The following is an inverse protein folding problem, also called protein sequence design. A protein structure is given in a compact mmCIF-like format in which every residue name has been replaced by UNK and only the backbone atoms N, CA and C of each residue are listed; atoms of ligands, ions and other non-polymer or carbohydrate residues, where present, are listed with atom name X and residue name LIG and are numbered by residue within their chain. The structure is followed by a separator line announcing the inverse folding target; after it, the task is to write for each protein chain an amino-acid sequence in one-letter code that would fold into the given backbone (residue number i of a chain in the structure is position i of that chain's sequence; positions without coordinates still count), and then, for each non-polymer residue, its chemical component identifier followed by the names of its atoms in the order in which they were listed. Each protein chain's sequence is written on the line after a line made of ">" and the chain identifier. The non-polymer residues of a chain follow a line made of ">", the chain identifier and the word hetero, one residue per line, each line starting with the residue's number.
data_IF_213177120719
#
_entry.id   IF_213177120719
#
_cell.length_a   1.000
_cell.length_b   1.000
_cell.length_c   1.000
_cell.angle_alpha   90.00
_cell.angle_beta   90.00
_cell.angle_gamma   90.00
#
_symmetry.space_group_name_H-M   'P 1'
#
loop_
_entity.id
_entity.type
_entity.pdbx_description
1 polymer ?
#
# COMPACT_ATOMS: atom_id res chain seq x y z
N UNK A 1 36.39 32.67 -27.89
CA UNK A 1 36.17 31.70 -26.47
C UNK A 1 34.72 31.88 -26.68
N UNK A 2 34.41 30.71 -26.74
CA UNK A 2 32.93 30.48 -26.96
C UNK A 2 32.05 30.46 -25.51
N UNK A 3 31.19 31.45 -25.67
CA UNK A 3 30.17 31.35 -24.34
C UNK A 3 29.24 30.45 -24.23
N UNK A 4 29.73 29.70 -23.20
CA UNK A 4 28.39 28.53 -22.69
C UNK A 4 27.03 28.88 -22.51
N UNK A 5 26.28 27.92 -23.10
CA UNK A 5 24.64 28.40 -22.93
C UNK A 5 24.54 27.21 -21.89
N UNK A 6 24.13 27.68 -20.97
CA UNK A 6 23.37 27.01 -19.86
C UNK A 6 21.81 26.78 -20.28
N UNK A 7 21.86 25.97 -21.09
CA UNK A 7 20.14 25.48 -21.18
C UNK A 7 19.46 24.58 -20.01
N UNK A 8 19.62 25.19 -19.27
CA UNK A 8 18.15 24.31 -18.01
C UNK A 8 16.88 23.72 -18.68
N UNK A 9 17.22 22.85 -18.72
CA UNK A 9 15.95 21.60 -19.25
C UNK A 9 15.21 21.02 -17.90
N UNK A 10 14.21 21.94 -17.52
CA UNK A 10 13.18 21.29 -16.63
C UNK A 10 12.83 20.46 -17.55
N UNK A 11 13.28 19.26 -17.32
CA UNK A 11 12.16 18.32 -17.98
C UNK A 11 10.86 18.09 -16.92
N UNK A 12 9.52 18.77 -16.79
CA UNK A 12 8.44 18.65 -16.23
C UNK A 12 8.16 17.13 -16.65
N UNK A 13 8.00 15.98 -15.61
CA UNK A 13 7.03 15.05 -16.43
C UNK A 13 5.92 15.17 -16.21
N UNK A 14 5.37 15.28 -17.45
CA UNK A 14 3.87 15.01 -17.58
C UNK A 14 3.42 14.04 -16.73
N UNK A 15 2.90 13.79 -15.78
CA UNK A 15 1.91 13.08 -15.47
C UNK A 15 0.59 12.63 -16.09
N UNK A 16 0.40 11.75 -16.75
CA UNK A 16 -0.80 12.10 -17.50
C UNK A 16 -1.63 11.16 -16.86
N UNK A 17 -2.76 12.04 -16.07
CA UNK A 17 -3.74 11.58 -14.96
C UNK A 17 -4.67 10.64 -16.27
N UNK A 18 -4.13 9.29 -16.06
CA UNK A 18 -5.04 8.47 -17.05
C UNK A 18 -6.62 8.46 -16.62
N UNK A 19 -7.29 8.90 -17.22
CA UNK A 19 -8.78 8.85 -17.42
C UNK A 19 -9.38 7.61 -17.17
N UNK A 20 -9.79 7.41 -15.67
CA UNK A 20 -10.68 6.47 -15.75
C UNK A 20 -11.29 6.24 -17.01
N UNK A 21 -11.26 4.41 -17.03
CA UNK A 21 -12.25 3.47 -18.10
C UNK A 21 -13.20 2.78 -17.63
N UNK A 22 -14.13 3.63 -17.86
CA UNK A 22 -15.32 2.62 -16.83
C UNK A 22 -15.68 1.49 -17.97
N UNK A 23 -15.21 1.08 -19.34
CA UNK A 23 -15.24 -0.01 -20.05
C UNK A 23 -14.27 -1.11 -19.40
N UNK A 24 -12.89 -0.73 -19.07
CA UNK A 24 -11.71 -1.27 -18.91
C UNK A 24 -12.51 -1.82 -16.85
N UNK A 25 -13.10 -1.78 -16.32
CA UNK A 25 -13.16 -2.04 -14.81
C UNK A 25 -14.87 -2.78 -15.20
N UNK A 26 -15.51 -2.45 -16.22
CA UNK A 26 -16.84 -3.78 -16.30
C UNK A 26 -16.13 -4.80 -16.75
N UNK A 27 -15.21 -4.93 -17.94
CA UNK A 27 -14.56 -5.92 -18.56
C UNK A 27 -13.68 -6.72 -17.70
N UNK A 28 -13.06 -5.94 -16.31
CA UNK A 28 -11.88 -6.71 -15.43
C UNK A 28 -13.15 -7.49 -14.34
N UNK A 29 -14.17 -6.74 -14.31
CA UNK A 29 -15.51 -7.20 -13.10
C UNK A 29 -16.30 -8.56 -13.99
N UNK A 30 -16.34 -8.81 -15.49
CA UNK A 30 -16.87 -9.74 -15.87
C UNK A 30 -16.27 -10.74 -15.77
N UNK A 31 -14.65 -10.74 -16.39
CA UNK A 31 -13.47 -11.56 -15.66
C UNK A 31 -13.40 -12.18 -14.49
N UNK A 32 -13.53 -11.43 -13.38
CA UNK A 32 -13.65 -11.24 -12.18
C UNK A 32 -14.93 -12.37 -11.73
N UNK A 33 -16.36 -12.20 -12.33
CA UNK A 33 -17.26 -13.18 -12.24
C UNK A 33 -17.50 -14.69 -12.72
N UNK A 34 -16.79 -14.48 -13.55
CA UNK A 34 -16.43 -15.82 -14.67
C UNK A 34 -15.44 -16.82 -13.99
N UNK A 35 -14.57 -16.21 -13.03
CA UNK A 35 -13.43 -16.78 -12.24
C UNK A 35 -14.02 -17.40 -10.68
N UNK A 36 -15.48 -16.98 -10.34
CA UNK A 36 -16.00 -16.90 -8.81
C UNK A 36 -15.11 -15.83 -8.08
N UNK A 37 -14.56 -14.49 -8.47
CA UNK A 37 -14.38 -13.78 -7.15
C UNK A 37 -15.65 -12.97 -6.93
N UNK A 38 -17.18 -13.50 -6.88
CA UNK A 38 -18.12 -12.32 -6.83
C UNK A 38 -18.27 -11.19 -5.90
N UNK A 39 -17.83 -11.75 -4.39
CA UNK A 39 -17.59 -10.55 -3.59
C UNK A 39 -16.78 -9.83 -3.50
N UNK A 40 -15.67 -10.01 -4.37
CA UNK A 40 -14.65 -8.65 -4.37
C UNK A 40 -15.42 -8.01 -5.46
N UNK A 41 -15.90 -8.34 -6.63
CA UNK A 41 -17.15 -7.59 -7.77
C UNK A 41 -18.32 -6.78 -6.77
N UNK A 42 -18.41 -7.05 -5.24
CA UNK A 42 -19.33 -6.47 -5.07
C UNK A 42 -18.73 -5.31 -4.09
N UNK A 43 -17.51 -5.63 -2.98
CA UNK A 43 -17.11 -4.12 -3.20
C UNK A 43 -16.51 -3.08 -3.85
N UNK A 44 -15.99 -3.49 -5.50
CA UNK A 44 -15.65 -2.21 -6.28
C UNK A 44 -16.99 -2.22 -7.04
N UNK A 45 -18.52 -2.91 -6.40
CA UNK A 45 -19.57 -1.76 -7.59
C UNK A 45 -20.44 -1.22 -6.34
N UNK A 46 -19.76 -1.03 -4.71
CA UNK A 46 -20.12 -0.12 -3.74
C UNK A 46 -18.79 0.99 -4.00
N UNK A 47 -17.69 0.48 -4.33
CA UNK A 47 -16.91 1.95 -4.75
C UNK A 47 -17.28 2.44 -5.43
N UNK A 48 -17.51 1.72 -6.83
CA UNK A 48 -17.29 3.06 -8.12
C UNK A 48 -19.05 3.85 -8.36
N UNK A 49 -19.76 3.06 -7.03
CA UNK A 49 -21.05 3.97 -7.03
C UNK A 49 -20.59 5.65 -5.73
N UNK A 50 -19.84 5.23 -4.97
CA UNK A 50 -19.35 6.30 -4.17
C UNK A 50 -18.92 7.41 -4.65
N UNK A 51 -17.58 6.69 -4.90
CA UNK A 51 -16.75 7.32 -5.61
C UNK A 51 -15.63 7.41 -6.99
N UNK A 52 -16.06 7.86 -8.04
CA UNK A 52 -15.91 7.99 -9.02
C UNK A 52 -14.71 7.71 -10.01
N UNK A 53 -13.41 8.39 -9.13
CA UNK A 53 -12.23 8.44 -9.35
C UNK A 53 -11.38 7.69 -8.58
N UNK A 54 -11.51 6.92 -7.89
CA UNK A 54 -10.37 5.67 -6.83
C UNK A 54 -9.76 4.73 -7.62
N UNK A 55 -10.37 4.65 -9.18
CA UNK A 55 -9.73 2.95 -9.49
C UNK A 55 -9.05 3.89 -10.55
N UNK A 56 -8.07 3.95 -10.53
CA UNK A 56 -7.00 4.62 -11.72
C UNK A 56 -6.69 3.06 -12.75
N UNK A 57 -6.56 2.65 -13.96
CA UNK A 57 -6.68 2.20 -14.87
C UNK A 57 -5.57 1.19 -14.91
N UNK A 58 -4.22 2.04 -14.30
CA UNK A 58 -3.30 1.35 -13.92
C UNK A 58 -3.03 0.88 -12.25
N UNK A 59 -3.58 -0.48 -12.34
CA UNK A 59 -3.94 -1.21 -11.18
C UNK A 59 -3.74 -2.76 -11.21
N UNK A 60 -3.42 -3.31 -10.41
CA UNK A 60 -3.21 -4.57 -9.98
C UNK A 60 -4.16 -4.91 -8.38
N UNK A 61 -5.42 -5.70 -9.07
CA UNK A 61 -6.49 -6.43 -7.46
C UNK A 61 -5.36 -7.99 -7.20
N UNK A 62 -5.38 -7.97 -6.02
CA UNK A 62 -5.28 -9.14 -5.19
C UNK A 62 -6.47 -9.64 -4.33
N UNK A 63 -6.67 -10.45 -5.25
CA UNK A 63 -8.26 -10.56 -4.86
C UNK A 63 -8.74 -11.94 -3.74
N UNK A 64 -9.07 -12.11 -2.68
CA UNK A 64 -9.09 -13.55 -2.14
C UNK A 64 -10.73 -13.68 -2.82
N UNK A 65 -10.19 -15.23 -2.36
CA UNK A 65 -11.55 -16.16 -2.96
C UNK A 65 -12.81 -15.88 -2.02
N UNK A 66 -13.99 -15.65 -2.48
CA UNK A 66 -15.05 -15.59 -1.87
C UNK A 66 -15.46 -16.03 -0.53
N UNK A 67 -14.84 -17.17 -0.13
CA UNK A 67 -14.72 -17.77 1.03
C UNK A 67 -13.98 -17.43 1.87
N UNK A 68 -12.66 -16.51 1.49
CA UNK A 68 -11.85 -15.99 2.42
C UNK A 68 -12.11 -14.43 2.99
N UNK A 69 -12.77 -14.24 1.94
CA UNK A 69 -13.67 -12.59 1.81
C UNK A 69 -14.25 -12.57 2.62
N UNK A 70 -15.67 -13.84 3.02
CA UNK A 70 -16.32 -13.40 3.72
C UNK A 70 -16.07 -14.18 5.37
N UNK A 71 -14.71 -13.99 5.72
CA UNK A 71 -14.18 -14.55 7.65
C UNK A 71 -13.54 -12.71 7.25
N UNK A 72 -13.22 -12.23 6.11
CA UNK A 72 -12.51 -10.88 6.38
C UNK A 72 -13.08 -9.76 7.13
N UNK A 73 -12.83 -9.43 8.23
CA UNK A 73 -13.14 -8.16 9.31
C UNK A 73 -13.32 -7.05 8.44
N UNK A 74 -14.16 -6.42 7.25
CA UNK A 74 -14.64 -5.29 6.95
C UNK A 74 -15.22 -4.54 7.04
N UNK A 75 -14.77 -3.54 7.72
CA UNK A 75 -16.23 -2.53 8.34
C UNK A 75 -16.45 -1.76 6.94
N UNK A 76 -17.80 -1.20 7.21
CA UNK A 76 -18.34 -0.46 6.27
C UNK A 76 -17.66 0.62 5.67
N UNK A 77 -17.18 1.32 6.97
CA UNK A 77 -16.62 2.77 6.44
C UNK A 77 -15.59 2.33 5.93
N UNK A 78 -14.15 1.49 5.88
CA UNK A 78 -13.41 1.08 5.25
C UNK A 78 -13.27 0.26 4.35
N UNK A 79 -14.06 -0.04 3.44
CA UNK A 79 -14.80 -1.00 2.16
C UNK A 79 -13.33 -0.94 1.32
N UNK A 80 -13.03 1.11 1.59
CA UNK A 80 -11.98 1.66 0.23
C UNK A 80 -10.75 1.01 0.73
N UNK A 81 -10.56 1.15 2.10
CA UNK A 81 -9.28 0.28 2.38
C UNK A 81 -9.08 -0.89 2.54
N UNK A 82 -9.53 -1.08 2.68
CA UNK A 82 -9.51 -2.92 2.16
C UNK A 82 -8.99 -3.19 0.74
N UNK A 83 -10.15 -2.91 -0.25
CA UNK A 83 -9.53 -3.16 -1.74
C UNK A 83 -8.25 -2.40 -2.33
N UNK A 84 -7.84 -0.96 -1.43
CA UNK A 84 -6.69 -0.60 -2.00
C UNK A 84 -5.60 -1.02 -1.31
N UNK A 85 -6.37 -1.80 0.02
CA UNK A 85 -4.90 -2.74 -0.06
C UNK A 85 -4.72 -4.22 -0.37
N UNK A 86 -5.22 -4.30 -1.25
CA UNK A 86 -5.32 -5.77 -2.45
C UNK A 86 -5.29 -5.09 -3.29
N UNK A 87 -4.23 -4.16 -3.65
CA UNK A 87 -4.21 -3.90 -4.81
C UNK A 87 -2.37 -3.23 -4.92
N UNK A 88 -2.01 -3.21 -5.91
CA UNK A 88 -0.26 -2.22 -6.29
C UNK A 88 -1.06 -1.13 -7.51
N UNK A 89 -0.75 0.25 -7.37
CA UNK A 89 -0.93 1.30 -8.02
C UNK A 89 -0.01 0.92 -9.52
N UNK A 90 0.01 -0.14 -9.93
CA UNK A 90 0.77 -0.95 -11.53
C UNK A 90 0.30 -2.11 -12.19
N UNK A 91 0.55 -2.47 -13.47
CA UNK A 91 -0.63 -3.62 -13.96
C UNK A 91 0.51 -4.35 -13.81
N UNK A 92 0.45 -5.65 -13.38
CA UNK A 92 1.68 -6.59 -13.44
C UNK A 92 0.94 -8.03 -13.44
N UNK A 93 1.16 -8.23 -14.77
CA UNK A 93 1.20 -9.60 -14.94
C UNK A 93 2.00 -11.00 -14.10
N UNK A 94 1.17 -12.27 -13.85
CA UNK A 94 2.14 -13.30 -12.87
C UNK A 94 3.52 -12.74 -13.83
N UNK A 95 3.62 -12.90 -14.51
CA UNK A 95 5.45 -12.69 -15.16
C UNK A 95 6.26 -11.71 -14.43
N UNK A 96 5.31 -10.09 -14.32
CA UNK A 96 6.15 -9.58 -13.73
C UNK A 96 6.26 -9.77 -12.44
N UNK A 97 5.54 -10.20 -11.52
CA UNK A 97 5.41 -10.77 -10.39
C UNK A 97 6.81 -11.80 -10.42
N UNK A 98 6.87 -12.68 -10.88
CA UNK A 98 7.95 -13.38 -11.02
C UNK A 98 9.36 -13.37 -11.14
N UNK A 99 9.60 -11.99 -12.12
CA UNK A 99 11.08 -11.17 -11.53
C UNK A 99 11.28 -10.66 -10.60
N UNK A 100 10.20 -10.18 -9.69
CA UNK A 100 10.81 -9.29 -8.39
C UNK A 100 11.74 -10.21 -7.33
N UNK A 101 12.72 -9.61 -6.64
CA UNK A 101 13.52 -10.47 -6.22
C UNK A 101 12.72 -11.22 -4.75
N UNK A 102 13.34 -12.12 -4.99
CA UNK A 102 12.72 -12.43 -3.36
C UNK A 102 13.23 -11.02 -1.97
N UNK A 103 11.55 -10.99 -1.28
CA UNK A 103 11.25 -10.07 -0.18
C UNK A 103 11.37 -8.69 -0.99
N UNK A 104 11.45 -8.79 -2.18
CA UNK A 104 10.65 -6.90 -2.64
C UNK A 104 9.49 -6.23 -1.74
N UNK A 105 9.78 -5.07 -1.27
CA UNK A 105 8.99 -4.43 -0.96
C UNK A 105 8.62 -3.45 -2.14
N UNK A 106 7.19 -3.18 -2.58
CA UNK A 106 5.79 -2.79 -3.30
C UNK A 106 5.26 -2.12 -2.60
N UNK A 107 4.70 -0.61 -3.43
CA UNK A 107 3.53 -0.06 -2.29
C UNK A 107 2.77 -0.08 -2.57
N UNK A 108 1.48 -0.61 -1.80
CA UNK A 108 -0.24 -1.46 -2.11
C UNK A 108 -0.40 0.65 -2.73
N UNK A 109 -1.70 0.31 -3.22
CA UNK A 109 -2.80 1.11 -3.41
C UNK A 109 -2.86 2.26 -2.18
N UNK A 110 -2.80 1.87 -0.56
CA UNK A 110 -3.13 2.88 0.14
C UNK A 110 -1.63 3.56 0.62
N UNK A 111 -1.75 4.78 0.76
CA UNK A 111 -0.41 5.24 1.39
C UNK A 111 0.72 5.10 2.26
N UNK A 112 1.65 4.74 1.99
CA UNK A 112 2.78 4.29 3.06
C UNK A 112 2.43 3.05 3.51
N UNK A 113 1.60 2.18 2.60
CA UNK A 113 1.25 0.75 2.89
C UNK A 113 2.30 -0.09 2.09
N UNK A 114 3.28 -0.96 2.55
CA UNK A 114 3.73 -1.76 1.61
C UNK A 114 3.72 -2.96 1.46
N UNK A 115 3.52 -3.81 0.32
CA UNK A 115 3.40 -5.06 0.30
C UNK A 115 5.19 -5.51 0.27
N UNK A 116 5.26 -6.93 1.12
CA UNK A 116 6.18 -7.93 0.42
C UNK A 116 5.88 -8.92 -0.84
N UNK A 117 6.82 -9.27 -1.49
CA UNK A 117 6.96 -10.13 -2.52
C UNK A 117 7.51 -11.03 -2.35
N UNK A 118 7.87 -12.32 -1.83
CA UNK A 118 8.32 -12.96 -1.92
C UNK A 118 7.97 -14.32 -2.60
N UNK A 119 8.88 -15.38 -2.51
CA UNK A 119 8.49 -16.64 -2.77
C UNK A 119 8.19 -17.66 -1.84
N UNK A 120 6.71 -18.09 -2.50
CA UNK A 120 6.06 -19.13 -1.86
C UNK A 120 6.48 -20.93 -1.42
N UNK A 121 6.49 -21.37 -0.70
CA UNK A 121 6.91 -22.91 -0.54
C UNK A 121 6.43 -23.94 -1.30
N UNK A 122 5.51 -23.77 -2.24
CA UNK A 122 5.42 -24.43 -3.00
C UNK A 122 5.36 -23.75 -4.36
N UNK A 123 5.98 -23.00 -4.98
CA UNK A 123 6.63 -22.78 -6.27
C UNK A 123 5.78 -22.01 -6.68
N UNK A 124 5.65 -20.12 -6.22
CA UNK A 124 4.98 -19.45 -6.40
C UNK A 124 5.02 -18.16 -5.97
N UNK A 125 4.55 -17.47 -6.02
CA UNK A 125 4.60 -15.61 -5.70
C UNK A 125 3.34 -15.41 -4.41
N UNK A 126 3.93 -14.98 -3.63
CA UNK A 126 3.20 -14.64 -2.02
C UNK A 126 3.34 -12.60 -2.03
N UNK A 127 2.34 -12.45 -1.63
CA UNK A 127 2.10 -10.97 -1.36
C UNK A 127 1.45 -11.13 0.56
N UNK A 128 2.36 -10.63 1.15
CA UNK A 128 2.68 -10.69 2.48
C UNK A 128 2.24 -11.89 3.14
N UNK A 129 2.58 -13.30 2.67
CA UNK A 129 2.03 -14.20 2.80
C UNK A 129 0.99 -14.76 2.11
N UNK A 130 0.15 -14.31 1.33
CA UNK A 130 -1.09 -14.26 0.60
C UNK A 130 -0.42 -14.87 -0.91
N UNK A 131 -0.98 -15.95 -1.22
CA UNK A 131 -0.11 -16.65 -2.31
C UNK A 131 -1.19 -16.67 -3.63
N UNK A 132 -0.53 -16.05 -4.68
CA UNK A 132 -1.46 -16.10 -5.51
C UNK A 132 -1.29 -17.45 -6.10
N UNK A 133 -3.19 -17.80 -6.67
CA UNK A 133 -3.48 -19.64 -6.51
C UNK A 133 -4.57 -19.36 -8.22
N UNK A 134 -4.85 -17.78 -8.40
CA UNK A 134 -5.48 -17.82 -10.06
C UNK A 134 -4.85 -16.87 -10.62
N UNK A 135 -3.45 -16.65 -11.08
CA UNK A 135 -3.04 -15.87 -11.97
C UNK A 135 -3.91 -15.45 -13.21
N UNK A 136 -3.79 -14.09 -13.24
CA UNK A 136 -3.80 -13.17 -14.68
C UNK A 136 -5.39 -13.49 -14.70
N UNK A 137 -5.97 -13.44 -14.15
CA UNK A 137 -7.33 -12.93 -14.16
C UNK A 137 -8.37 -12.60 -14.97
N UNK A 138 -7.72 -11.53 -14.96
CA UNK A 138 -8.38 -9.78 -16.06
C UNK A 138 -7.96 -10.12 -17.46
N UNK A 139 -8.08 -10.69 -18.22
CA UNK A 139 -7.37 -10.57 -19.40
C UNK A 139 -7.89 -9.45 -20.75
N UNK A 140 -9.15 -9.19 -20.28
CA UNK A 140 -9.65 -8.68 -21.06
C UNK A 140 -9.96 -6.94 -20.66
N UNK A 141 -9.36 -6.31 -20.05
CA UNK A 141 -8.70 -4.83 -19.56
C UNK A 141 -7.65 -4.46 -19.34
N UNK A 142 -7.46 -3.39 -18.98
CA UNK A 142 -5.72 -2.69 -18.51
C UNK A 142 -5.89 -2.97 -17.15
N UNK A 143 -6.86 -3.12 -16.19
CA UNK A 143 -6.81 -3.30 -15.02
C UNK A 143 -6.23 -5.22 -14.58
N UNK A 144 -5.23 -5.13 -13.93
CA UNK A 144 -4.71 -6.54 -13.96
C UNK A 144 -5.23 -7.18 -12.50
N UNK A 145 -5.47 -8.53 -12.29
CA UNK A 145 -6.02 -9.08 -11.19
C UNK A 145 -5.55 -10.74 -11.03
N UNK A 146 -5.34 -11.04 -9.60
CA UNK A 146 -5.10 -12.57 -9.58
C UNK A 146 -5.54 -12.57 -8.26
N UNK A 147 -6.06 -13.99 -8.05
CA UNK A 147 -6.94 -14.60 -7.06
C UNK A 147 -5.74 -14.95 -5.84
N UNK A 148 -5.90 -14.63 -4.37
CA UNK A 148 -4.67 -14.83 -3.46
C UNK A 148 -5.36 -15.99 -2.63
N UNK A 149 -4.83 -16.50 -1.94
CA UNK A 149 -4.96 -17.86 -1.21
C UNK A 149 -5.94 -17.64 -0.03
N UNK A 150 -5.54 -16.11 0.54
CA UNK A 150 -6.08 -15.39 2.01
C UNK A 150 -5.97 -14.15 1.67
N UNK A 151 -6.85 -12.87 2.47
CA UNK A 151 -6.66 -11.39 2.86
C UNK A 151 -4.89 -11.07 2.66
N UNK A 152 -4.80 -10.00 2.10
CA UNK A 152 -2.85 -9.48 2.98
C UNK A 152 -3.01 -9.28 3.71
N UNK A 153 -2.50 -9.47 4.88
CA UNK A 153 -2.25 -9.02 6.06
C UNK A 153 -1.21 -8.10 6.04
N UNK A 154 -1.45 -6.59 7.02
CA UNK A 154 -0.11 -6.18 7.02
C UNK A 154 -0.25 -5.95 8.79
N UNK A 155 1.59 -5.86 9.24
CA UNK A 155 1.61 -5.95 10.78
C UNK A 155 1.27 -3.95 10.88
N UNK A 156 0.33 -4.19 12.00
CA UNK A 156 -0.01 -2.91 12.69
C UNK A 156 0.80 -1.69 13.29
N UNK A 157 2.31 -1.71 12.52
CA UNK A 157 2.93 -0.73 12.37
C UNK A 157 2.79 0.08 11.61
N UNK A 158 1.56 1.05 11.71
CA UNK A 158 1.37 2.12 11.00
C UNK A 158 2.11 3.00 10.96
N UNK A 159 2.87 3.52 9.56
CA UNK A 159 3.70 4.27 9.18
C UNK A 159 3.64 5.66 10.56
N UNK A 160 2.61 5.73 10.60
CA UNK A 160 2.16 7.27 11.52
C UNK A 160 2.12 7.01 12.79
N UNK A 161 2.71 5.93 13.17
CA UNK A 161 3.20 4.95 14.38
C UNK A 161 4.91 5.23 14.87
N UNK A 162 5.25 5.48 13.77
CA UNK A 162 6.86 6.03 13.38
C UNK A 162 7.12 7.29 13.65
N UNK A 163 5.75 8.12 12.97
CA UNK A 163 6.33 9.74 13.55
C UNK A 163 6.16 9.92 15.01
N UNK A 164 5.09 9.26 15.36
CA UNK A 164 4.14 9.64 17.18
C UNK A 164 5.35 9.25 17.88
N UNK A 165 6.14 7.82 17.65
CA UNK A 165 7.15 6.88 18.46
C UNK A 165 8.36 7.42 18.19
N UNK A 166 8.69 8.27 17.82
CA UNK A 166 10.24 9.03 17.28
C UNK A 166 9.92 10.69 18.05
N UNK A 167 8.63 11.51 17.96
CA UNK A 167 8.45 12.18 18.71
C UNK A 167 8.15 11.95 20.25
N UNK A 168 7.54 10.65 20.55
CA UNK A 168 7.35 10.60 22.27
C UNK A 168 9.23 10.33 22.73
N UNK A 169 9.82 9.58 22.46
CA UNK A 169 11.35 9.16 22.43
C UNK A 169 12.18 10.39 22.66
N UNK A 170 11.62 11.42 21.90
CA UNK A 170 12.65 12.77 22.13
C UNK A 170 11.82 13.68 23.09
N UNK A 171 10.50 14.15 23.37
CA UNK A 171 10.06 14.29 24.19
C UNK A 171 10.54 13.99 25.77
N UNK A 172 10.57 12.67 25.98
CA UNK A 172 11.33 11.92 27.36
C UNK A 172 12.55 12.56 27.12
N UNK A 173 13.18 12.18 25.91
CA UNK A 173 14.67 12.53 26.28
C UNK A 173 15.19 13.49 26.53
N UNK A 174 14.24 14.89 26.34
CA UNK A 174 14.78 16.36 26.73
C UNK A 174 13.92 16.54 27.81
N UNK A 175 13.00 15.99 28.15
CA UNK A 175 12.09 16.46 29.83
C UNK A 175 13.14 15.56 30.86
N UNK A 176 13.82 14.41 30.59
CA UNK A 176 14.96 14.08 31.14
C UNK A 176 15.98 14.36 31.67
N UNK A 177 16.72 15.18 30.44
CA UNK A 177 17.92 16.17 30.52
C UNK A 177 17.25 17.75 31.23
N UNK A 178 16.41 18.27 31.10
CA UNK A 178 15.57 19.36 31.43
C UNK A 178 15.65 18.85 33.24
N UNK A 179 14.97 17.55 33.89
CA UNK A 179 15.26 17.37 35.21
C UNK A 179 16.49 17.27 35.60
N UNK A 180 17.52 17.09 35.14
CA UNK A 180 18.97 16.67 35.37
C UNK A 180 19.61 17.88 35.53
N UNK A 181 19.60 18.88 34.76
CA UNK A 181 20.35 20.22 35.02
C UNK A 181 18.91 21.16 35.95
N UNK A 182 18.40 20.95 36.30
CA UNK A 182 17.41 21.57 37.53
C UNK A 182 18.10 21.22 38.71
N UNK A 183 18.28 19.67 38.79
CA UNK A 183 18.83 18.72 40.01
C UNK A 183 20.50 19.39 40.69
N UNK A 184 20.59 19.56 39.46
CA UNK A 184 22.64 19.97 39.39
C UNK A 184 22.43 21.38 39.88
N UNK A 185 21.35 22.21 39.59
CA UNK A 185 21.76 23.51 39.78
C UNK A 185 21.35 23.78 41.12
N UNK A 186 20.40 23.47 41.86
CA UNK A 186 20.04 23.43 43.15
C UNK A 186 20.69 22.66 44.08
N UNK A 187 21.80 21.90 43.73
CA UNK A 187 22.69 21.24 44.14
C UNK A 187 24.03 22.25 44.26
N UNK A 188 23.80 23.05 43.34
CA UNK A 188 24.96 23.94 43.26
C UNK A 188 24.89 25.30 43.83
N UNK A 189 23.78 25.16 44.10
CA UNK A 189 22.90 26.82 45.16
C UNK A 189 23.17 26.33 46.61
N UNK A 190 23.09 25.46 47.14
CA UNK A 190 23.42 24.65 48.26
C UNK A 190 24.54 24.78 48.74
N UNK A 191 25.43 24.44 47.96
CA UNK A 191 26.57 24.64 48.41
C UNK A 191 27.69 25.75 48.72
N UNK A 192 26.89 26.91 48.25
CA UNK A 192 27.69 28.83 48.40
C UNK A 192 26.63 29.04 49.49
N UNK A 193 26.01 28.37 50.23
CA UNK A 193 25.34 29.21 51.52
C UNK A 193 26.04 28.81 52.81
N UNK A 194 27.50 27.74 52.56
CA UNK A 194 28.09 27.62 54.05
C UNK A 194 29.61 27.69 53.90
#
# INVERSE_FOLDING_TARGET
>A
MASWFFVLLFLVGNARATTFNQTDLRAAMDDMRMKSYHGFVILLKILNSSHKNLLNSDITFFMPADQELSRAAISPDRIEEFVLSHSIPTRLVLNNLLHFPNGSLVPSSIPNRMISITNCRKMGVCMNNAQIVTPNVCLNSAIRCHGISTTIAYDNTSFSDIKQSSAETIVQRNEKKGAKSLQYAAMKKNRLLH
#
